data_IF_990874642907
#
_entry.id   IF_990874642907
#
_cell.length_a   1.000
_cell.length_b   1.000
_cell.length_c   1.000
_cell.angle_alpha   90.00
_cell.angle_beta   90.00
_cell.angle_gamma   90.00
#
_symmetry.space_group_name_H-M   'P 1'
#
loop_
_entity.id
_entity.type
_entity.pdbx_description
1 polymer ?
#
# COMPACT_ATOMS: atom_id res chain seq x y z
N UNK A 1 -56.87 6.55 -41.73
CA UNK A 1 -55.96 7.50 -41.08
C UNK A 1 -55.85 8.08 -39.65
N UNK A 2 -54.96 7.77 -39.05
CA UNK A 2 -54.62 8.00 -37.41
C UNK A 2 -54.15 7.18 -36.27
N UNK A 3 -52.85 6.57 -36.76
CA UNK A 3 -52.04 5.59 -36.02
C UNK A 3 -51.98 6.05 -34.56
N UNK A 4 -52.24 5.50 -33.49
CA UNK A 4 -51.07 4.92 -32.60
C UNK A 4 -50.25 5.98 -32.00
N UNK A 5 -50.66 6.69 -30.65
CA UNK A 5 -49.52 6.94 -29.64
C UNK A 5 -50.12 6.72 -28.34
N UNK A 6 -49.91 6.37 -27.05
CA UNK A 6 -49.73 5.59 -25.85
C UNK A 6 -49.61 4.64 -25.84
N UNK A 7 -47.84 3.83 -26.12
CA UNK A 7 -47.33 2.76 -25.07
C UNK A 7 -46.11 3.30 -25.34
N UNK A 8 -45.30 4.14 -24.76
CA UNK A 8 -43.92 4.05 -24.19
C UNK A 8 -43.53 5.27 -23.12
N UNK A 9 -44.01 4.53 -21.77
CA UNK A 9 -43.01 5.41 -20.67
C UNK A 9 -43.27 4.16 -19.47
N UNK A 10 -42.33 3.10 -19.63
CA UNK A 10 -42.06 1.84 -19.26
C UNK A 10 -40.99 0.26 -19.37
N UNK A 11 -39.83 1.30 -19.68
CA UNK A 11 -38.51 0.55 -20.10
C UNK A 11 -37.65 1.41 -19.67
N UNK A 12 -36.86 2.00 -18.86
CA UNK A 12 -35.56 2.17 -18.23
C UNK A 12 -35.65 2.43 -17.22
N UNK A 13 -35.79 1.64 -16.41
CA UNK A 13 -34.68 0.87 -15.14
C UNK A 13 -34.10 -0.40 -15.76
N UNK A 14 -32.93 -0.31 -16.77
CA UNK A 14 -32.01 -1.17 -16.18
C UNK A 14 -31.04 -1.11 -15.52
N UNK A 15 -30.67 -1.54 -14.72
CA UNK A 15 -29.87 -2.25 -13.77
C UNK A 15 -28.62 -1.56 -13.96
N UNK A 16 -27.84 -0.20 -13.24
CA UNK A 16 -26.41 -0.39 -13.60
C UNK A 16 -26.19 -0.81 -12.18
N UNK A 17 -25.84 -2.38 -12.83
CA UNK A 17 -24.72 -3.15 -11.82
C UNK A 17 -23.63 -3.32 -12.86
N UNK A 18 -22.59 -2.49 -12.99
CA UNK A 18 -21.96 -2.31 -13.34
C UNK A 18 -20.52 -2.72 -11.66
N UNK A 19 -20.37 -3.77 -11.41
CA UNK A 19 -19.56 -4.20 -10.88
C UNK A 19 -18.34 -5.08 -12.44
N UNK A 20 -17.32 -4.24 -12.64
CA UNK A 20 -16.62 -4.90 -13.75
C UNK A 20 -16.04 -6.11 -12.79
N UNK A 21 -16.44 -7.24 -13.77
CA UNK A 21 -15.86 -8.47 -13.51
C UNK A 21 -14.52 -8.66 -13.56
N UNK A 22 -13.65 -8.15 -12.95
CA UNK A 22 -12.74 -7.85 -12.93
C UNK A 22 -11.78 -8.88 -12.61
N UNK A 23 -11.78 -10.05 -13.39
CA UNK A 23 -10.71 -11.08 -13.27
C UNK A 23 -10.40 -12.20 -11.75
N UNK A 24 -11.34 -12.03 -11.40
CA UNK A 24 -11.52 -13.12 -10.25
C UNK A 24 -11.61 -14.19 -10.64
N UNK A 25 -11.30 -14.89 -9.75
CA UNK A 25 -10.93 -16.38 -10.57
C UNK A 25 -12.77 -17.26 -10.67
N UNK A 26 -12.78 -17.70 -11.26
CA UNK A 26 -14.68 -18.65 -11.45
C UNK A 26 -14.29 -19.59 -9.96
N UNK A 27 -15.28 -19.48 -9.19
CA UNK A 27 -15.92 -20.35 -8.23
C UNK A 27 -15.28 -21.79 -9.20
N UNK A 28 -14.64 -22.83 -8.18
CA UNK A 28 -13.79 -24.16 -8.02
C UNK A 28 -12.48 -23.48 -9.19
N UNK A 29 -11.63 -22.78 -9.24
CA UNK A 29 -10.47 -22.47 -10.01
C UNK A 29 -9.20 -23.32 -9.56
N UNK A 30 -9.29 -24.47 -10.65
CA UNK A 30 -7.87 -25.55 -10.32
C UNK A 30 -6.94 -25.50 -9.52
N UNK A 31 -5.94 -25.51 -8.77
CA UNK A 31 -4.92 -25.60 -8.11
C UNK A 31 -3.98 -24.76 -9.53
N UNK A 32 -3.81 -25.22 -10.38
CA UNK A 32 -2.67 -24.79 -11.84
C UNK A 32 -2.83 -23.36 -11.97
N UNK A 33 -4.03 -23.07 -11.83
CA UNK A 33 -4.78 -21.93 -12.13
C UNK A 33 -4.26 -20.82 -11.52
N UNK A 34 -4.03 -21.22 -9.79
CA UNK A 34 -3.41 -20.10 -8.58
C UNK A 34 -2.26 -20.02 -8.85
N UNK A 35 -1.32 -20.82 -9.39
CA UNK A 35 0.03 -20.50 -9.56
C UNK A 35 0.27 -19.33 -10.75
N UNK A 36 -0.79 -19.86 -11.58
CA UNK A 36 -0.65 -19.21 -13.17
C UNK A 36 -1.27 -17.68 -12.81
N UNK A 37 -2.67 -17.49 -11.97
CA UNK A 37 -3.03 -16.20 -11.70
C UNK A 37 -1.84 -15.43 -10.58
N UNK A 38 -1.42 -15.41 -10.01
CA UNK A 38 -0.57 -15.76 -8.67
C UNK A 38 0.69 -14.77 -10.02
N UNK A 39 1.48 -16.04 -10.38
CA UNK A 39 2.56 -14.88 -11.22
C UNK A 39 2.09 -13.93 -12.76
N UNK A 40 0.62 -14.22 -13.03
CA UNK A 40 0.43 -13.11 -13.96
C UNK A 40 0.09 -12.16 -13.00
N UNK A 41 -0.32 -12.04 -11.92
CA UNK A 41 -1.07 -10.55 -11.33
C UNK A 41 -0.19 -9.84 -10.52
N UNK A 42 1.09 -10.90 -9.78
CA UNK A 42 1.85 -10.16 -8.72
C UNK A 42 3.06 -10.09 -9.40
N UNK A 43 3.44 -10.68 -10.45
CA UNK A 43 4.96 -10.79 -10.83
C UNK A 43 5.23 -10.34 -12.25
N UNK A 44 3.54 -10.36 -13.28
CA UNK A 44 3.84 -9.74 -14.20
C UNK A 44 4.55 -11.41 -15.31
N UNK A 45 4.73 -12.38 -15.07
CA UNK A 45 4.96 -13.44 -15.65
C UNK A 45 4.21 -14.46 -16.60
N UNK A 46 4.09 -14.11 -17.27
CA UNK A 46 2.71 -15.56 -18.09
C UNK A 46 3.34 -16.74 -18.31
N UNK A 47 4.63 -16.79 -18.46
CA UNK A 47 5.28 -18.18 -18.60
C UNK A 47 6.75 -18.36 -17.96
N UNK A 48 6.50 -19.29 -16.82
CA UNK A 48 7.53 -19.54 -16.34
C UNK A 48 7.88 -21.25 -15.71
N UNK A 49 8.17 -22.29 -14.94
CA UNK A 49 8.59 -23.28 -14.57
C UNK A 49 8.48 -23.49 -13.66
N UNK A 50 8.16 -24.48 -12.97
CA UNK A 50 8.08 -24.96 -11.21
C UNK A 50 9.61 -24.35 -10.74
N UNK A 51 10.91 -24.37 -11.27
CA UNK A 51 12.01 -23.95 -10.62
C UNK A 51 12.36 -22.45 -10.40
N UNK A 52 11.32 -21.67 -11.38
CA UNK A 52 11.42 -20.13 -11.31
C UNK A 52 10.75 -19.38 -10.70
N UNK A 53 9.22 -20.58 -10.53
CA UNK A 53 8.43 -19.97 -9.44
C UNK A 53 9.39 -20.20 -7.96
N UNK A 54 9.88 -21.41 -7.35
CA UNK A 54 10.24 -21.66 -6.54
C UNK A 54 11.55 -20.21 -6.40
N UNK A 55 12.45 -19.75 -7.20
CA UNK A 55 13.82 -19.18 -6.56
C UNK A 55 12.89 -17.66 -6.69
N UNK A 56 11.81 -17.67 -7.08
CA UNK A 56 11.25 -16.05 -7.18
C UNK A 56 11.01 -15.63 -5.96
N UNK A 57 10.36 -17.04 -4.98
CA UNK A 57 9.61 -16.79 -3.70
C UNK A 57 10.63 -17.91 -2.69
N UNK A 58 11.71 -17.58 -3.14
CA UNK A 58 13.06 -18.25 -1.98
C UNK A 58 13.48 -16.34 -1.82
N UNK A 59 12.94 -16.01 -0.41
CA UNK A 59 13.40 -14.22 -0.52
C UNK A 59 14.73 -14.37 0.06
N UNK A 60 15.10 -14.97 1.16
CA UNK A 60 16.27 -15.22 1.38
C UNK A 60 17.37 -15.77 0.33
N UNK A 61 17.15 -17.13 -0.22
CA UNK A 61 18.01 -17.46 -1.02
C UNK A 61 18.59 -18.57 -0.48
N UNK A 62 17.98 -19.31 0.33
CA UNK A 62 18.93 -20.16 0.72
C UNK A 62 18.12 -21.47 0.71
N UNK A 63 17.33 -21.33 -0.29
CA UNK A 63 17.59 -22.87 -1.34
C UNK A 63 15.78 -23.62 -0.23
N UNK A 64 15.33 -23.15 0.31
CA UNK A 64 14.10 -23.43 0.90
C UNK A 64 12.93 -22.61 1.29
N UNK A 65 11.56 -22.95 1.14
CA UNK A 65 10.47 -21.74 1.43
C UNK A 65 10.29 -21.89 2.97
N UNK A 66 10.76 -21.05 4.22
CA UNK A 66 10.19 -20.98 5.17
C UNK A 66 8.75 -20.70 5.46
N UNK A 67 8.53 -20.76 6.76
CA UNK A 67 7.08 -19.92 6.95
C UNK A 67 6.72 -18.74 6.79
N UNK A 68 7.97 -17.73 6.82
CA UNK A 68 7.65 -16.03 6.33
C UNK A 68 7.57 -16.18 4.96
N UNK A 69 8.03 -17.17 4.05
CA UNK A 69 7.97 -17.12 2.70
C UNK A 69 6.79 -17.50 2.25
N UNK A 70 6.52 -19.02 2.93
CA UNK A 70 4.74 -19.70 2.54
C UNK A 70 4.23 -18.08 2.84
N UNK A 71 3.97 -17.73 3.96
CA UNK A 71 2.87 -16.45 4.25
C UNK A 71 3.06 -15.57 3.11
N UNK A 72 4.20 -15.20 2.81
CA UNK A 72 4.42 -13.98 1.73
C UNK A 72 3.91 -14.40 0.38
N UNK A 73 3.89 -15.70 -0.31
CA UNK A 73 3.51 -16.46 -1.00
C UNK A 73 1.64 -16.48 -1.36
N UNK A 74 1.05 -16.94 0.24
CA UNK A 74 0.23 -16.40 0.43
C UNK A 74 -0.84 -15.00 0.60
N UNK A 75 -0.03 -13.55 0.52
CA UNK A 75 -0.16 -12.43 1.18
C UNK A 75 -0.97 -12.59 2.22
N UNK A 76 -0.29 -13.32 3.34
CA UNK A 76 -0.72 -13.26 4.70
C UNK A 76 -0.97 -12.11 5.66
N UNK A 77 -0.22 -11.68 5.51
CA UNK A 77 0.22 -10.70 6.09
C UNK A 77 -0.24 -8.67 5.17
N UNK A 78 -0.71 -9.24 4.38
CA UNK A 78 -1.58 -8.17 3.21
C UNK A 78 -2.93 -7.35 3.95
N UNK A 79 -2.85 -5.87 3.59
CA UNK A 79 -3.16 -5.08 4.13
C UNK A 79 -5.03 -5.77 4.19
N UNK A 80 -5.08 -5.82 3.20
CA UNK A 80 -6.79 -6.47 2.99
C UNK A 80 -6.48 -8.04 3.92
N UNK A 81 -5.88 -9.06 3.71
CA UNK A 81 -5.99 -9.95 4.48
C UNK A 81 -6.06 -9.99 6.02
N UNK A 82 -5.07 -8.33 6.56
CA UNK A 82 -5.14 -8.49 7.56
C UNK A 82 -6.57 -8.03 8.07
N UNK A 83 -7.08 -6.95 7.53
CA UNK A 83 -8.48 -6.17 7.47
C UNK A 83 -9.63 -7.12 7.77
N UNK A 84 -9.70 -8.46 6.95
CA UNK A 84 -10.31 -10.01 6.97
C UNK A 84 -10.63 -10.30 8.45
N UNK A 85 -9.83 -10.09 9.05
CA UNK A 85 -9.21 -10.68 10.32
C UNK A 85 -10.04 -10.11 11.47
N UNK A 86 -10.57 -10.35 12.34
CA UNK A 86 -11.32 -9.67 13.57
C UNK A 86 -10.19 -9.13 14.40
N UNK A 87 -9.36 -9.69 14.44
CA UNK A 87 -8.22 -9.59 15.69
C UNK A 87 -6.87 -10.19 15.43
N UNK A 88 -5.84 -9.68 15.71
CA UNK A 88 -4.50 -10.70 15.62
C UNK A 88 -4.39 -12.05 16.18
N UNK A 89 -5.39 -12.40 17.01
CA UNK A 89 -5.49 -14.10 17.39
C UNK A 89 -5.91 -14.86 15.96
N UNK A 90 -7.15 -14.59 15.87
CA UNK A 90 -7.94 -15.10 14.58
C UNK A 90 -7.10 -14.47 13.26
N UNK A 91 -6.44 -13.63 12.97
CA UNK A 91 -5.38 -13.01 11.86
C UNK A 91 -3.97 -14.61 11.89
N UNK A 92 -3.11 -14.64 13.47
CA UNK A 92 -2.55 -15.60 13.60
C UNK A 92 -2.52 -17.08 13.20
N UNK A 93 -4.07 -17.56 14.04
CA UNK A 93 -4.49 -18.98 13.49
C UNK A 93 -5.09 -19.02 11.71
N UNK A 94 -5.54 -18.01 11.17
CA UNK A 94 -5.06 -17.62 9.87
C UNK A 94 -3.95 -18.32 9.01
N UNK A 95 -3.19 -17.73 9.32
CA UNK A 95 -1.64 -18.03 9.36
C UNK A 95 -1.00 -19.16 9.20
N UNK A 96 -1.45 -19.52 10.48
CA UNK A 96 -1.11 -21.09 11.00
C UNK A 96 -1.75 -22.44 9.94
N UNK A 97 -3.34 -21.94 9.83
CA UNK A 97 -3.83 -22.68 8.99
C UNK A 97 -3.45 -22.99 7.18
N UNK A 98 -3.04 -21.83 6.98
CA UNK A 98 -2.43 -21.74 5.65
C UNK A 98 -0.61 -22.20 5.58
N UNK A 99 0.03 -21.90 6.52
CA UNK A 99 1.43 -22.76 6.57
C UNK A 99 1.11 -23.99 7.19
N UNK A 100 0.39 -24.52 7.62
CA UNK A 100 0.17 -26.25 8.08
C UNK A 100 -0.48 -26.82 6.56
N UNK A 101 -1.70 -26.00 6.35
CA UNK A 101 -1.88 -26.82 4.65
C UNK A 101 -1.30 -27.27 3.67
N UNK A 102 -0.23 -26.12 3.64
CA UNK A 102 0.87 -25.98 2.43
C UNK A 102 1.62 -27.07 2.95
N UNK A 103 2.36 -26.73 4.06
CA UNK A 103 3.39 -27.83 4.72
C UNK A 103 3.04 -29.47 4.69
N UNK A 104 1.50 -29.45 4.90
CA UNK A 104 1.03 -30.64 4.76
C UNK A 104 0.79 -31.44 3.17
N UNK A 105 1.23 -30.63 2.44
CA UNK A 105 1.16 -30.74 0.54
C UNK A 105 2.10 -31.08 0.33
N UNK A 106 3.57 -30.34 0.29
CA UNK A 106 4.60 -29.54 -0.22
C UNK A 106 5.90 -30.76 0.77
N UNK A 107 5.42 -30.40 2.42
CA UNK A 107 6.84 -31.18 2.64
C UNK A 107 7.03 -32.43 3.14
N UNK A 108 7.46 -33.21 2.24
CA UNK A 108 7.52 -34.93 2.24
C UNK A 108 8.44 -35.58 3.44
N UNK A 109 9.34 -34.37 3.61
CA UNK A 109 10.32 -34.99 4.72
C UNK A 109 10.04 -34.78 6.24
N UNK A 110 9.27 -33.83 6.45
CA UNK A 110 8.69 -33.37 7.27
C UNK A 110 9.83 -32.50 8.42
N UNK A 111 10.63 -31.75 7.78
CA UNK A 111 11.30 -30.95 8.00
C UNK A 111 11.12 -29.59 8.76
N UNK A 112 10.02 -29.26 8.36
CA UNK A 112 9.01 -28.21 8.49
C UNK A 112 9.68 -26.84 7.57
N UNK A 113 10.33 -27.15 5.98
CA UNK A 113 10.26 -26.22 5.27
C UNK A 113 10.14 -27.19 3.82
N UNK A 114 10.00 -26.34 2.65
CA UNK A 114 10.02 -26.59 1.26
C UNK A 114 10.61 -26.79 0.27
N UNK A 115 11.82 -27.63 0.19
CA UNK A 115 12.43 -27.45 -0.79
C UNK A 115 12.48 -27.54 -2.33
N UNK A 116 13.25 -26.90 -2.72
CA UNK A 116 12.59 -27.35 -4.83
C UNK A 116 12.63 -28.33 -5.04
N UNK A 117 12.99 -29.86 -4.63
CA UNK A 117 13.10 -30.81 -4.79
C UNK A 117 11.38 -31.42 -4.81
N UNK A 118 10.71 -30.63 -3.41
CA UNK A 118 9.72 -31.61 -3.16
C UNK A 118 8.87 -30.64 -3.65
N UNK A 119 8.36 -29.32 -4.29
CA UNK A 119 7.57 -28.37 -4.81
C UNK A 119 7.76 -29.22 -6.28
N UNK A 120 9.04 -29.81 -6.92
CA UNK A 120 9.36 -30.13 -8.41
C UNK A 120 8.36 -31.78 -8.83
N UNK A 121 8.37 -32.35 -7.12
CA UNK A 121 7.63 -33.41 -7.08
C UNK A 121 6.35 -33.55 -7.10
N UNK A 122 5.83 -32.43 -6.02
CA UNK A 122 4.52 -32.24 -5.84
C UNK A 122 3.83 -31.47 -7.26
N UNK A 123 4.37 -30.72 -7.63
CA UNK A 123 4.04 -29.93 -8.91
C UNK A 123 3.51 -28.68 -8.41
N UNK A 124 3.71 -27.67 -9.14
CA UNK A 124 2.39 -26.31 -9.07
C UNK A 124 0.81 -26.85 -8.94
N UNK A 125 0.35 -28.11 -9.29
CA UNK A 125 -0.77 -28.41 -9.06
C UNK A 125 -1.12 -29.06 -7.79
N UNK A 126 -0.36 -29.30 -7.14
CA UNK A 126 -0.69 -29.53 -5.29
C UNK A 126 -0.58 -28.01 -4.60
N UNK A 127 -0.59 -26.63 -5.11
CA UNK A 127 -0.96 -25.82 -4.18
C UNK A 127 -1.89 -25.59 -4.23
N UNK A 128 -2.08 -25.41 -2.27
CA UNK A 128 -3.28 -25.42 -1.79
C UNK A 128 -4.03 -23.79 -2.74
N UNK A 129 -5.02 -23.53 -2.52
CA UNK A 129 -5.72 -22.03 -3.11
C UNK A 129 -6.48 -21.88 -1.99
N UNK A 130 -6.31 -20.42 -1.30
CA UNK A 130 -7.06 -20.19 -0.06
C UNK A 130 -7.78 -18.38 -0.58
N UNK A 131 -8.02 -18.45 -1.62
CA UNK A 131 -8.76 -16.90 -2.30
C UNK A 131 -10.21 -17.02 -1.25
N UNK A 132 -10.82 -17.53 -0.84
CA UNK A 132 -11.80 -17.71 0.18
C UNK A 132 -11.56 -16.76 1.32
N UNK A 133 -10.15 -17.04 2.13
CA UNK A 133 -9.50 -15.97 3.46
C UNK A 133 -8.87 -14.93 2.50
N UNK A 134 -9.06 -14.54 1.49
CA UNK A 134 -8.44 -13.29 1.17
C UNK A 134 -6.93 -13.12 1.27
N UNK A 135 -6.12 -14.70 0.63
CA UNK A 135 -5.21 -15.20 0.51
C UNK A 135 -4.55 -15.23 -0.40
N UNK A 136 -4.74 -14.11 -1.63
CA UNK A 136 -3.97 -13.87 -2.27
C UNK A 136 -2.64 -13.81 -2.05
N UNK A 137 -1.50 -13.96 -3.06
CA UNK A 137 0.04 -14.02 -2.51
C UNK A 137 0.23 -12.28 -2.65
N UNK A 138 0.97 -11.51 -2.21
CA UNK A 138 1.19 -9.87 -2.32
C UNK A 138 3.08 -9.74 -1.58
N UNK A 139 4.19 -9.33 -2.09
CA UNK A 139 5.49 -8.99 -1.69
C UNK A 139 5.27 -7.14 -1.80
N UNK A 140 4.53 -6.29 -2.46
CA UNK A 140 5.46 -5.00 -1.76
C UNK A 140 4.30 -3.98 -0.38
N UNK A 141 4.58 -3.00 -0.81
CA UNK A 141 4.60 -2.27 0.38
C UNK A 141 3.08 -1.58 0.21
N UNK A 142 1.95 -0.93 0.73
CA UNK A 142 0.61 -0.15 0.50
C UNK A 142 0.21 0.23 -0.71
N UNK A 143 1.15 1.42 -0.87
CA UNK A 143 1.07 2.48 -1.82
C UNK A 143 1.80 1.39 -3.55
N UNK A 144 2.67 0.29 -3.18
CA UNK A 144 3.07 -0.08 -4.20
C UNK A 144 2.04 -1.32 -4.82
N UNK A 145 1.43 -1.77 -3.75
CA UNK A 145 -0.11 -2.33 -4.05
C UNK A 145 -0.87 -2.08 -4.32
N UNK A 146 -1.29 -0.61 -3.49
CA UNK A 146 -1.99 0.06 -4.40
C UNK A 146 -2.54 0.10 -6.38
N UNK A 147 -0.87 0.75 -6.15
CA UNK A 147 -0.39 1.19 -7.89
C UNK A 147 -0.22 -0.72 -8.64
N UNK A 148 0.34 -1.39 -7.88
CA UNK A 148 0.09 -2.53 -8.96
C UNK A 148 -1.31 -2.96 -9.25
N UNK A 149 -2.26 -3.64 -8.16
CA UNK A 149 -3.62 -4.20 -8.58
C UNK A 149 -4.63 -3.30 -8.66
N UNK A 150 -4.45 -1.88 -8.25
CA UNK A 150 -5.98 -1.11 -8.63
C UNK A 150 -5.46 -0.09 -9.68
N UNK A 151 -4.24 0.58 -9.37
CA UNK A 151 -4.08 1.25 -10.73
C UNK A 151 -3.77 0.93 -11.82
N UNK A 152 -3.15 -0.40 -12.05
CA UNK A 152 -3.14 -1.08 -13.35
C UNK A 152 -3.94 -1.40 -14.13
N UNK A 153 -4.92 -1.86 -12.91
CA UNK A 153 -6.29 -2.73 -13.29
C UNK A 153 -6.91 -2.00 -13.76
N UNK A 154 -7.29 -0.57 -13.29
CA UNK A 154 -8.49 0.40 -13.42
C UNK A 154 -8.23 1.67 -13.65
N UNK A 155 -7.23 2.19 -13.82
CA UNK A 155 -6.44 3.52 -14.60
C UNK A 155 -5.09 3.14 -14.90
N UNK A 156 -4.87 2.52 -16.01
CA UNK A 156 -4.17 2.10 -16.91
C UNK A 156 -3.70 3.25 -17.94
N UNK A 157 -4.55 4.07 -18.36
CA UNK A 157 -5.00 4.79 -19.60
C UNK A 157 -5.20 6.01 -19.21
N UNK A 158 -4.17 7.21 -20.19
CA UNK A 158 -4.45 8.86 -19.76
C UNK A 158 -6.50 9.27 -19.53
N UNK A 159 -7.07 8.41 -20.08
CA UNK A 159 -8.54 8.27 -19.99
C UNK A 159 -8.66 7.91 -18.91
N UNK A 160 -8.72 7.00 -17.97
CA UNK A 160 -8.92 6.86 -16.61
C UNK A 160 -7.80 6.93 -15.41
N UNK A 161 -6.93 7.72 -15.81
CA UNK A 161 -5.91 8.74 -14.98
C UNK A 161 -6.21 9.86 -15.27
N UNK A 162 -7.61 10.04 -14.56
CA UNK A 162 -8.15 11.70 -14.47
C UNK A 162 -8.91 12.06 -13.38
N UNK A 163 -8.75 13.10 -12.64
CA UNK A 163 -9.73 13.63 -11.37
C UNK A 163 -11.18 12.55 -11.14
N UNK A 164 -11.77 12.97 -12.38
CA UNK A 164 -12.97 11.98 -12.27
C UNK A 164 -13.14 10.75 -12.39
N UNK A 165 -11.82 10.07 -12.85
CA UNK A 165 -11.76 8.56 -13.54
C UNK A 165 -11.65 7.72 -12.06
N UNK A 166 -10.60 8.74 -10.91
CA UNK A 166 -10.86 7.81 -9.27
C UNK A 166 -11.64 8.02 -8.55
N UNK A 167 -12.52 6.97 -8.69
CA UNK A 167 -13.78 6.58 -8.04
C UNK A 167 -14.66 5.65 -7.84
N UNK A 168 -13.12 4.59 -7.14
CA UNK A 168 -13.40 3.18 -6.98
C UNK A 168 -13.77 3.33 -5.31
N UNK A 169 -14.31 2.55 -4.67
CA UNK A 169 -14.66 2.41 -3.20
C UNK A 169 -13.04 2.14 -2.84
N UNK A 170 -12.14 1.75 -3.61
CA UNK A 170 -10.50 1.69 -3.05
C UNK A 170 -9.87 2.81 -2.94
N UNK A 171 -9.96 3.64 -4.67
CA UNK A 171 -9.53 5.07 -4.82
C UNK A 171 -9.73 5.82 -3.57
N UNK A 172 -11.00 5.94 -2.66
CA UNK A 172 -11.56 6.57 -2.37
C UNK A 172 -10.69 6.83 -0.31
N UNK A 173 -10.74 5.58 -0.22
CA UNK A 173 -10.22 4.64 0.90
C UNK A 173 -8.74 5.12 0.85
N UNK A 174 -7.99 4.24 -0.44
CA UNK A 174 -6.62 4.70 -0.01
C UNK A 174 -6.15 6.19 -0.14
N UNK A 175 -6.72 7.41 -0.50
CA UNK A 175 -6.62 8.36 -0.79
C UNK A 175 -6.97 9.04 1.00
N UNK A 176 -8.09 8.94 1.53
CA UNK A 176 -8.34 9.07 2.39
C UNK A 176 -7.23 8.30 3.74
N UNK A 177 -6.26 7.74 4.02
CA UNK A 177 -5.09 6.99 4.44
C UNK A 177 -4.34 7.50 3.86
N UNK A 178 -3.63 7.59 2.56
CA UNK A 178 -2.30 7.72 1.80
C UNK A 178 -1.48 8.91 2.79
N UNK A 179 -1.69 9.95 3.66
CA UNK A 179 -1.21 10.70 4.43
C UNK A 179 -0.11 9.94 5.85
N UNK A 180 -1.09 8.52 5.79
CA UNK A 180 -0.58 7.73 6.99
C UNK A 180 0.17 6.60 6.54
N UNK A 181 -0.21 6.06 5.50
CA UNK A 181 0.79 5.25 4.75
C UNK A 181 1.98 5.66 4.94
N UNK A 182 2.42 6.96 4.20
CA UNK A 182 3.63 7.64 3.49
C UNK A 182 4.68 7.62 5.14
N UNK A 183 3.47 8.46 5.70
CA UNK A 183 4.00 8.70 7.37
C UNK A 183 4.50 6.77 7.98
N UNK A 184 3.65 5.92 7.71
CA UNK A 184 3.97 5.19 8.68
C UNK A 184 5.29 4.11 7.97
N UNK A 185 5.19 4.18 6.37
CA UNK A 185 6.49 3.63 5.53
C UNK A 185 7.90 4.13 5.65
N UNK A 186 7.62 5.88 5.81
CA UNK A 186 8.81 6.43 6.60
C UNK A 186 9.49 6.28 8.04
N UNK A 187 8.06 6.05 8.50
CA UNK A 187 8.98 5.29 10.08
C UNK A 187 9.22 4.27 10.12
N UNK A 188 9.36 2.79 9.12
CA UNK A 188 10.15 1.98 8.74
C UNK A 188 11.37 1.76 7.66
N UNK A 189 12.01 2.96 7.15
CA UNK A 189 12.88 3.21 6.47
C UNK A 189 13.57 3.99 7.19
N UNK A 190 12.94 5.03 7.87
CA UNK A 190 13.88 5.59 8.78
C UNK A 190 14.74 4.76 9.72
N UNK A 191 13.74 3.77 10.09
CA UNK A 191 14.70 3.03 11.30
C UNK A 191 15.65 1.87 10.72
N UNK A 192 15.08 1.73 9.34
CA UNK A 192 16.18 0.69 8.81
C UNK A 192 17.30 1.26 8.30
N UNK A 193 17.20 2.75 7.73
CA UNK A 193 18.52 3.62 7.16
C UNK A 193 18.89 4.35 8.67
N UNK A 194 18.71 4.03 9.73
CA UNK A 194 19.38 5.05 10.75
C UNK A 194 19.51 6.38 11.03
N UNK A 195 17.83 6.62 10.09
CA UNK A 195 17.60 8.70 10.08
C UNK A 195 16.28 8.79 10.92
N UNK A 196 16.16 10.09 11.00
CA UNK A 196 14.63 10.82 11.11
C UNK A 196 13.87 10.10 10.34
N UNK A 197 12.97 10.36 10.44
CA UNK A 197 11.19 10.22 10.25
C UNK A 197 10.82 11.52 8.64
N UNK A 198 11.63 12.32 9.62
CA UNK A 198 11.53 14.01 8.79
C UNK A 198 12.39 13.84 7.71
N UNK A 199 13.53 13.74 7.84
CA UNK A 199 14.70 13.32 6.72
C UNK A 199 14.09 12.49 5.97
N UNK A 200 13.64 11.07 5.73
CA UNK A 200 13.20 10.25 4.89
C UNK A 200 11.91 11.31 3.90
N UNK A 201 10.67 11.89 4.70
CA UNK A 201 9.86 12.36 4.58
C UNK A 201 10.11 13.54 2.84
N UNK A 202 11.17 14.55 3.34
CA UNK A 202 11.90 15.41 2.58
C UNK A 202 12.06 14.98 1.47
N UNK A 203 13.48 13.97 1.37
CA UNK A 203 13.51 12.94 0.33
C UNK A 203 12.65 12.48 -0.23
N UNK A 204 11.46 12.33 -0.27
CA UNK A 204 10.19 11.93 -0.66
C UNK A 204 9.48 12.61 -1.66
N UNK A 205 9.37 14.23 -0.91
CA UNK A 205 8.58 15.88 -1.20
C UNK A 205 10.11 16.28 -2.53
N UNK A 206 11.63 15.54 -2.52
CA UNK A 206 12.33 16.17 -3.69
C UNK A 206 12.22 15.47 -4.35
N UNK A 207 11.88 13.88 -4.80
CA UNK A 207 11.83 12.91 -5.82
C UNK A 207 10.40 13.32 -6.48
N UNK A 208 8.78 13.63 -5.67
CA UNK A 208 8.01 13.72 -6.63
C UNK A 208 7.61 14.95 -6.89
N UNK A 209 9.11 15.94 -7.22
CA UNK A 209 8.88 17.36 -7.71
C UNK A 209 9.20 16.82 -9.53
N UNK A 210 8.16 17.68 -10.24
CA UNK A 210 7.98 17.19 -11.81
C UNK A 210 9.81 17.39 -12.43
N UNK A 211 10.03 16.87 -13.32
CA UNK A 211 11.40 17.43 -13.60
C UNK A 211 11.46 19.22 -14.03
N UNK A 212 11.85 19.83 -13.47
CA UNK A 212 11.76 21.25 -14.13
C UNK A 212 12.43 21.13 -15.13
N UNK A 213 11.56 21.80 -16.22
CA UNK A 213 11.84 21.88 -17.66
C UNK A 213 14.03 22.25 -17.72
N UNK A 214 14.16 21.24 -17.75
CA UNK A 214 15.75 21.67 -18.13
C UNK A 214 16.23 22.48 -19.39
N UNK A 215 16.37 24.06 -18.83
CA UNK A 215 16.34 25.12 -19.82
C UNK A 215 17.56 25.11 -20.75
N UNK A 216 18.07 24.72 -21.79
CA UNK A 216 19.27 24.40 -22.44
C UNK A 216 20.14 25.26 -22.11
N UNK A 217 21.23 25.53 -21.38
CA UNK A 217 22.41 25.62 -21.66
C UNK A 217 23.78 24.73 -21.09
N UNK A 218 24.39 23.81 -22.08
CA UNK A 218 25.46 23.05 -21.77
C UNK A 218 26.28 23.37 -20.25
N UNK A 219 27.62 22.02 -20.53
CA UNK A 219 28.52 21.65 -19.27
C UNK A 219 27.99 21.34 -18.52
N UNK A 220 28.67 19.31 -19.47
CA UNK A 220 29.37 18.23 -18.21
C UNK A 220 30.23 18.27 -17.28
N UNK A 221 30.05 17.73 -16.21
CA UNK A 221 30.88 16.77 -15.47
C UNK A 221 30.53 15.61 -14.82
N UNK A 222 30.95 14.90 -15.46
CA UNK A 222 30.52 12.98 -14.85
C UNK A 222 30.85 13.26 -13.43
N UNK A 223 30.02 13.25 -11.91
CA UNK A 223 30.96 13.01 -11.03
C UNK A 223 30.54 11.80 -10.40
N UNK A 224 31.64 10.76 -10.40
CA UNK A 224 31.94 9.34 -9.95
C UNK A 224 31.27 9.35 -8.43
N UNK A 225 30.50 8.19 -8.34
CA UNK A 225 29.70 7.81 -7.23
C UNK A 225 30.84 6.61 -6.94
N UNK A 226 31.47 7.44 -5.08
CA UNK A 226 32.62 6.42 -4.68
C UNK A 226 31.90 5.08 -4.09
N UNK A 227 32.72 3.73 -4.30
CA UNK A 227 31.69 2.88 -4.21
C UNK A 227 31.79 2.29 -2.74
N UNK A 228 30.71 1.94 -2.15
CA UNK A 228 30.04 1.95 -0.90
C UNK A 228 31.15 0.66 -0.27
N UNK A 229 31.71 0.40 0.34
CA UNK A 229 31.88 -0.50 1.61
C UNK A 229 31.16 -1.67 2.26
N UNK A 230 31.04 -2.86 1.99
CA UNK A 230 30.46 -3.80 2.60
C UNK A 230 31.16 -4.40 3.70
N UNK A 231 30.81 -3.79 4.73
CA UNK A 231 31.28 -4.27 6.50
C UNK A 231 29.94 -5.27 6.94
N UNK A 232 30.78 -6.32 7.94
CA UNK A 232 29.67 -7.07 8.38
C UNK A 232 29.23 -6.82 9.83
N UNK A 233 27.49 -6.94 10.04
CA UNK A 233 27.18 -7.15 10.87
C UNK A 233 28.05 -7.61 12.03
N UNK A 234 27.59 -7.58 13.79
CA UNK A 234 27.69 -8.17 14.56
C UNK A 234 26.48 -8.09 15.79
N UNK A 235 25.69 -9.06 16.29
CA UNK A 235 24.83 -9.43 16.94
C UNK A 235 25.77 -9.43 17.99
N UNK A 236 25.74 -9.18 19.62
CA UNK A 236 25.34 -9.81 20.80
C UNK A 236 25.43 -8.60 21.44
N UNK A 237 23.82 -8.46 22.52
CA UNK A 237 24.21 -8.53 24.14
C UNK A 237 24.65 -7.19 24.91
N UNK A 238 24.14 -7.07 26.13
CA UNK A 238 22.77 -7.20 26.91
C UNK A 238 22.43 -5.87 27.52
N UNK A 239 21.26 -6.40 28.11
CA UNK A 239 20.17 -5.34 28.48
C UNK A 239 20.67 -4.33 30.11
N UNK A 240 21.14 -2.99 29.98
CA UNK A 240 21.07 -2.12 31.49
C UNK A 240 19.96 -1.83 31.88
N UNK A 241 19.64 -1.97 33.85
CA UNK A 241 18.92 -1.47 34.07
C UNK A 241 19.41 -0.23 34.37
N UNK A 242 18.39 1.09 34.57
CA UNK A 242 18.25 2.35 35.61
C UNK A 242 17.59 1.96 36.39
N UNK A 243 17.68 2.98 37.88
CA UNK A 243 17.36 2.83 38.87
C UNK A 243 16.23 4.15 39.01
N UNK A 244 15.33 3.81 39.99
CA UNK A 244 14.25 4.84 40.21
C UNK A 244 14.97 6.24 41.25
N UNK A 245 14.58 7.25 41.34
CA UNK A 245 14.27 8.24 41.64
C UNK A 245 13.20 9.32 41.67
N UNK A 246 12.48 9.16 42.55
CA UNK A 246 11.24 10.10 43.00
C UNK A 246 11.28 11.96 43.07
N UNK A 247 10.42 12.33 42.81
CA UNK A 247 9.97 13.93 43.55
C UNK A 247 9.01 14.21 42.94
N UNK A 248 8.28 14.71 44.10
CA UNK A 248 6.97 15.26 44.27
C UNK A 248 7.47 16.43 44.04
N UNK A 249 6.57 17.60 42.96
CA UNK A 249 6.24 18.79 43.05
C UNK A 249 4.56 19.14 43.32
N UNK A 250 4.65 20.20 43.48
CA UNK A 250 2.89 20.76 44.00
C UNK A 250 2.06 20.88 43.00
N UNK A 251 1.11 20.98 43.23
CA UNK A 251 -0.43 20.79 42.03
C UNK A 251 -0.48 21.78 41.39
N UNK A 252 -0.19 21.58 39.99
CA UNK A 252 -0.51 23.01 38.63
C UNK A 252 -1.69 22.71 38.23
N UNK A 253 -2.29 24.40 38.22
CA UNK A 253 -3.48 24.14 37.98
C UNK A 253 -4.28 23.91 36.66
N UNK A 254 -5.40 22.73 36.91
CA UNK A 254 -6.09 22.32 35.88
C UNK A 254 -6.22 23.09 34.13
N UNK A 255 -5.43 22.84 33.51
CA UNK A 255 -5.52 23.63 32.45
C UNK A 255 -6.58 22.63 31.78
N UNK A 256 -7.86 23.14 30.78
CA UNK A 256 -8.76 22.70 30.51
C UNK A 256 -8.12 22.76 28.86
N UNK A 257 -7.35 21.45 28.55
CA UNK A 257 -6.70 21.07 27.31
C UNK A 257 -7.61 21.15 25.81
N UNK A 258 -8.07 22.56 25.86
CA UNK A 258 -8.99 21.96 24.30
C UNK A 258 -8.24 21.05 23.30
N UNK A 259 -8.73 19.93 22.85
CA UNK A 259 -7.82 19.33 21.59
C UNK A 259 -7.08 19.86 20.52
N UNK A 260 -6.00 19.83 20.29
CA UNK A 260 -5.54 20.31 19.41
C UNK A 260 -6.32 19.90 17.80
N UNK A 261 -5.95 21.17 16.83
CA UNK A 261 -7.03 21.00 15.69
C UNK A 261 -6.51 19.72 14.94
N UNK A 262 -5.10 19.57 14.71
CA UNK A 262 -4.49 17.95 14.12
C UNK A 262 -5.57 17.16 14.99
N UNK A 263 -6.02 16.55 16.13
CA UNK A 263 -6.76 15.48 16.51
C UNK A 263 -8.34 15.89 16.73
N UNK A 264 -9.00 16.67 15.95
CA UNK A 264 -10.35 17.08 16.15
C UNK A 264 -11.06 16.27 14.61
N UNK A 265 -11.67 15.77 14.79
CA UNK A 265 -12.76 15.01 13.74
C UNK A 265 -12.49 15.96 11.90
N UNK A 266 -12.10 15.57 11.27
CA UNK A 266 -11.62 16.39 10.13
C UNK A 266 -13.35 16.88 9.69
N UNK A 267 -14.13 17.03 10.22
CA UNK A 267 -15.74 17.45 9.68
C UNK A 267 -15.50 18.31 10.52
N UNK A 268 -15.12 18.55 11.63
CA UNK A 268 -15.03 19.97 12.89
C UNK A 268 -14.02 21.26 12.31
N UNK A 269 -12.82 20.30 12.09
CA UNK A 269 -11.47 20.82 11.08
C UNK A 269 -12.20 21.75 9.68
N UNK A 270 -12.34 21.19 8.89
CA UNK A 270 -12.86 21.91 7.63
C UNK A 270 -14.36 22.63 7.48
N UNK A 271 -14.89 22.57 8.60
CA UNK A 271 -16.39 23.56 8.60
C UNK A 271 -16.22 24.14 7.98
N UNK A 272 -15.16 25.51 8.90
CA UNK A 272 -15.14 26.83 8.32
C UNK A 272 -14.06 26.85 6.97
N UNK A 273 -13.60 26.26 6.78
CA UNK A 273 -12.24 26.25 6.16
C UNK A 273 -12.71 26.99 4.83
N UNK A 274 -13.46 26.27 4.17
CA UNK A 274 -14.09 27.16 2.95
C UNK A 274 -14.17 28.49 2.53
N UNK A 275 -15.02 28.84 4.03
CA UNK A 275 -15.48 30.37 3.82
C UNK A 275 -14.17 31.33 4.00
N UNK A 276 -13.17 30.71 4.93
CA UNK A 276 -12.32 31.59 5.06
C UNK A 276 -11.22 31.10 4.01
N UNK A 277 -11.03 30.41 3.47
CA UNK A 277 -9.91 30.24 1.94
C UNK A 277 -10.74 31.02 0.74
N UNK A 278 -12.19 31.67 0.80
CA UNK A 278 -12.81 32.59 -0.19
C UNK A 278 -12.35 33.93 0.43
N UNK A 279 -12.20 34.15 1.37
CA UNK A 279 -11.67 35.26 2.38
C UNK A 279 -10.16 35.60 1.55
N UNK A 280 -9.37 34.98 2.17
CA UNK A 280 -8.19 35.00 1.15
C UNK A 280 -7.63 34.94 0.13
N UNK A 281 -8.14 35.17 -1.03
CA UNK A 281 -7.97 35.28 -2.47
C UNK A 281 -7.52 33.87 -2.74
N UNK A 282 -6.90 33.98 -4.62
CA UNK A 282 -6.19 32.85 -5.30
C UNK A 282 -4.93 32.88 -4.55
N UNK A 283 -4.48 31.15 -4.87
CA UNK A 283 -3.50 30.85 -3.97
C UNK A 283 -2.29 31.94 -4.85
N UNK A 284 -0.89 31.77 -4.55
CA UNK A 284 -0.14 32.97 -5.25
C UNK A 284 -0.33 34.90 -4.88
N UNK A 285 -1.64 35.19 -4.31
CA UNK A 285 -1.51 36.39 -4.81
C UNK A 285 -2.01 36.84 -3.19
N UNK A 286 -1.24 38.31 -2.38
CA UNK A 286 -1.79 39.05 -1.75
C UNK A 286 -0.34 39.12 -0.77
N UNK A 287 -0.32 39.25 0.23
CA UNK A 287 0.79 39.39 1.39
C UNK A 287 1.73 37.96 1.89
N UNK A 288 0.46 36.58 1.87
CA UNK A 288 1.51 35.26 1.68
C UNK A 288 1.98 34.75 0.81
N UNK A 289 2.08 35.36 -0.81
CA UNK A 289 2.62 34.60 -1.75
C UNK A 289 2.38 32.99 -1.74
N UNK A 290 3.08 32.44 -2.74
CA UNK A 290 3.26 30.89 -2.64
C UNK A 290 4.09 30.42 -1.88
N UNK A 291 3.93 31.06 -0.40
CA UNK A 291 4.13 29.93 0.81
C UNK A 291 3.23 29.19 1.39
N UNK A 292 4.02 27.60 1.56
CA UNK A 292 3.53 26.57 1.72
C UNK A 292 2.08 26.72 3.04
N UNK A 293 1.12 25.42 2.50
CA UNK A 293 -0.25 25.67 3.26
C UNK A 293 0.15 25.27 4.68
N UNK A 294 -0.02 26.29 5.79
CA UNK A 294 -0.02 25.19 6.77
C UNK A 294 -1.98 25.31 7.88
N UNK A 295 -2.84 25.98 7.15
CA UNK A 295 -4.18 25.56 7.62
C UNK A 295 -5.04 24.73 6.61
N UNK A 296 -5.58 24.64 7.34
CA UNK A 296 -7.13 23.73 6.91
C UNK A 296 -7.53 24.71 5.45
N UNK A 297 -7.90 26.26 5.92
CA UNK A 297 -8.40 27.07 4.50
C UNK A 297 -7.36 27.81 3.65
N UNK A 298 -5.99 27.78 3.86
CA UNK A 298 -4.91 27.28 3.08
C UNK A 298 -4.70 26.47 1.90
N UNK A 299 -5.30 25.48 2.35
CA UNK A 299 -5.32 24.03 1.82
C UNK A 299 -6.45 23.97 0.76
N UNK A 300 -7.56 25.34 0.72
CA UNK A 300 -8.72 25.24 -0.10
C UNK A 300 -8.51 26.63 -1.19
N UNK A 301 -7.25 27.24 -1.01
CA UNK A 301 -7.64 28.67 -1.87
C UNK A 301 -7.60 28.04 -3.30
N UNK A 302 -7.96 28.52 -4.17
CA UNK A 302 -8.00 28.40 -5.56
C UNK A 302 -6.91 28.57 -6.17
N UNK A 303 -6.48 27.91 -7.37
CA UNK A 303 -5.46 28.09 -7.40
C UNK A 303 -4.21 27.30 -6.90
N UNK A 304 -4.50 26.60 -5.73
CA UNK A 304 -3.05 25.91 -5.02
C UNK A 304 -3.03 25.20 -6.23
N UNK A 305 -1.30 25.33 -6.49
CA UNK A 305 -1.13 24.26 -7.05
C UNK A 305 -1.40 22.77 -6.46
N UNK A 306 -2.94 21.61 -6.64
CA UNK A 306 -2.34 20.62 -6.52
C UNK A 306 -0.84 20.24 -6.21
N UNK A 307 -0.45 19.00 -5.61
CA UNK A 307 0.76 18.49 -6.17
C UNK A 307 0.64 17.87 -7.25
N UNK A 308 0.77 18.45 -8.70
CA UNK A 308 0.48 18.14 -9.93
C UNK A 308 1.98 17.03 -9.89
N UNK A 309 1.61 16.06 -10.24
CA UNK A 309 2.63 14.90 -9.97
C UNK A 309 3.68 14.83 -10.80
#
# INVERSE_FOLDING_TARGET
>A
MKAVSSLSLLFLAHSVASHGDHGGPAAGETIKQYAQRHMSSEHHIDSFDTRSFFQLHDLNRNGYWERDELEAVYGVHHIYSTKQSKDQEAHQKKADFIVDTVLRTLDLDRDGRVSQEELEKVGLDGLPNFENMGADGHHYDVESEFFLHHEEQFHSTPETQTDEAYNHPEDLEHFAQHDAIERQEAEKEAKFQGITVEEVLQGHEHNDAPPVAADGTDGGEHQEIPPVDMTPHPHDEPAREVPAASQQGPPVPKVTRVTPPEKQDPSIRFKDASKAAKQKGEWGTGEGGYKPPTDPSDRMRKNMPYKVC
#
